data_IF_090757833278
#
_entry.id   IF_090757833278
#
_cell.length_a   1.000
_cell.length_b   1.000
_cell.length_c   1.000
_cell.angle_alpha   90.00
_cell.angle_beta   90.00
_cell.angle_gamma   90.00
#
_symmetry.space_group_name_H-M   'P 1'
#
loop_
_entity.id
_entity.type
_entity.pdbx_description
1 polymer ?
#
# COMPACT_ATOMS: atom_id res chain seq x y z
N UNK A 1 -12.47 -20.02 -4.71
CA UNK A 1 -11.87 -18.59 -3.43
C UNK A 1 -10.99 -17.59 -4.78
N UNK A 2 -11.41 -16.47 -4.34
CA UNK A 2 -11.07 -15.49 -5.07
C UNK A 2 -9.90 -15.33 -5.23
N UNK A 3 -9.21 -15.14 -6.27
CA UNK A 3 -7.90 -15.29 -6.82
C UNK A 3 -7.57 -13.74 -6.63
N UNK A 4 -6.16 -12.77 -5.46
CA UNK A 4 -6.00 -11.43 -5.42
C UNK A 4 -4.55 -11.51 -5.86
N UNK A 5 -4.60 -10.75 -6.70
CA UNK A 5 -3.58 -9.89 -7.68
C UNK A 5 -3.06 -8.67 -7.34
N UNK A 6 -1.37 -8.66 -6.98
CA UNK A 6 -1.11 -7.50 -6.46
C UNK A 6 -0.06 -7.25 -7.41
N UNK A 7 0.12 -5.54 -7.16
CA UNK A 7 1.38 -5.30 -8.16
C UNK A 7 2.07 -4.69 -6.82
N UNK A 8 3.57 -4.89 -7.31
CA UNK A 8 4.42 -4.08 -6.42
C UNK A 8 5.46 -3.50 -7.45
N UNK A 9 5.30 -2.66 -6.97
CA UNK A 9 6.45 -1.54 -7.68
C UNK A 9 7.83 -0.36 -6.88
N UNK A 10 8.91 -0.99 -7.06
CA UNK A 10 9.93 -0.44 -6.10
C UNK A 10 10.54 0.76 -7.02
N UNK A 11 10.45 2.37 -6.89
CA UNK A 11 11.27 3.36 -7.28
C UNK A 11 12.29 3.29 -5.99
N UNK A 12 13.71 2.75 -6.26
CA UNK A 12 14.87 2.76 -6.08
C UNK A 12 15.36 4.66 -5.63
N UNK A 13 15.33 5.22 -6.80
CA UNK A 13 15.77 6.58 -6.73
C UNK A 13 15.08 6.95 -5.63
N UNK A 14 13.13 7.27 -5.12
CA UNK A 14 13.23 8.06 -4.68
C UNK A 14 12.92 6.63 -3.01
N UNK A 15 13.15 5.83 -2.79
CA UNK A 15 13.12 5.06 -2.05
C UNK A 15 11.44 4.61 -1.41
N UNK A 16 10.87 4.54 -2.34
CA UNK A 16 9.60 4.11 -2.40
C UNK A 16 9.29 2.86 -3.04
N UNK A 17 7.90 2.35 -1.54
CA UNK A 17 7.31 0.96 -2.21
C UNK A 17 6.11 1.40 -2.52
N UNK A 18 5.56 1.51 -4.14
CA UNK A 18 4.29 1.13 -4.36
C UNK A 18 3.25 -0.95 -4.50
N UNK A 19 2.36 -0.38 -3.75
CA UNK A 19 1.43 -1.69 -3.57
C UNK A 19 -0.15 -1.28 -4.40
N UNK A 20 -0.25 -2.12 -5.20
CA UNK A 20 -1.77 -1.74 -6.18
C UNK A 20 -2.04 -3.26 -5.85
N UNK A 21 -3.80 -3.00 -5.14
CA UNK A 21 -3.95 -3.70 -4.00
C UNK A 21 -5.37 -4.39 -5.12
N UNK A 22 -5.99 -3.17 -6.24
CA UNK A 22 -7.27 -3.75 -7.10
C UNK A 22 -6.94 -2.57 -8.41
N UNK A 23 -7.57 -3.20 -9.22
CA UNK A 23 -7.75 -2.15 -10.57
C UNK A 23 -8.76 -0.74 -10.01
N UNK A 24 -8.64 0.68 -10.45
CA UNK A 24 -9.41 1.59 -9.85
C UNK A 24 -8.56 2.59 -9.88
N UNK A 25 -9.67 3.92 -10.15
CA UNK A 25 -8.73 5.17 -10.50
C UNK A 25 -8.99 5.98 -9.16
N UNK A 26 -7.80 6.19 -8.50
CA UNK A 26 -6.95 6.92 -7.66
C UNK A 26 -8.08 8.29 -7.71
N UNK A 27 -8.89 8.50 -6.41
CA UNK A 27 -9.40 9.88 -6.58
C UNK A 27 -9.12 10.63 -4.77
N UNK A 28 -8.82 9.95 -4.23
CA UNK A 28 -7.89 10.43 -2.82
C UNK A 28 -6.69 10.13 -2.63
N UNK A 29 -6.30 10.56 -1.36
CA UNK A 29 -4.85 9.35 -1.34
C UNK A 29 -4.33 10.30 0.46
N UNK A 30 -4.52 9.75 1.51
CA UNK A 30 -4.11 9.84 2.46
C UNK A 30 -3.52 9.31 3.30
N UNK A 31 -2.08 10.52 4.17
CA UNK A 31 -1.26 9.66 4.95
C UNK A 31 -1.79 9.10 6.64
N UNK A 32 -1.76 7.84 6.74
CA UNK A 32 -2.66 7.19 7.42
C UNK A 32 -1.76 7.22 9.17
N UNK A 33 0.18 7.49 8.75
CA UNK A 33 0.71 6.62 9.08
C UNK A 33 1.56 8.04 8.48
N UNK A 34 2.92 7.66 9.48
CA UNK A 34 4.42 8.49 8.95
C UNK A 34 4.62 7.58 7.89
N UNK A 35 4.69 8.55 6.29
CA UNK A 35 5.23 7.39 5.43
C UNK A 35 4.47 6.79 5.02
N UNK A 36 3.50 6.09 5.39
CA UNK A 36 2.20 5.77 4.53
C UNK A 36 1.09 5.78 4.61
N UNK A 37 0.94 5.64 3.34
CA UNK A 37 -0.06 7.10 2.39
C UNK A 37 -1.35 5.60 1.54
N UNK A 38 -2.10 5.62 1.39
CA UNK A 38 -3.50 4.94 1.22
C UNK A 38 -4.15 5.55 0.02
N UNK A 39 -4.07 4.95 -0.65
CA UNK A 39 -5.31 5.84 -1.87
C UNK A 39 -6.39 4.56 -2.44
N UNK A 40 -7.46 5.87 -2.04
CA UNK A 40 -9.05 5.44 -2.31
C UNK A 40 -9.50 5.48 -3.46
N UNK A 41 -10.16 4.42 -4.17
CA UNK A 41 -11.14 4.59 -5.45
C UNK A 41 -12.60 5.87 -5.16
N UNK A 42 -13.15 6.12 -5.88
CA UNK A 42 -14.94 6.85 -5.35
C UNK A 42 -15.69 6.22 -4.45
N UNK A 43 -15.65 4.91 -4.40
CA UNK A 43 -16.05 4.12 -2.89
C UNK A 43 -15.52 4.26 -1.66
N UNK A 44 -14.47 4.86 -1.64
CA UNK A 44 -14.02 4.71 -0.68
C UNK A 44 -13.01 3.60 -0.46
N UNK A 45 -13.26 2.58 -1.07
CA UNK A 45 -11.91 1.02 -1.19
C UNK A 45 -10.31 1.85 -1.02
N UNK A 46 -10.02 0.73 -0.34
CA UNK A 46 -8.13 1.05 -0.93
C UNK A 46 -7.81 0.43 -2.01
N UNK A 47 -7.36 0.96 -2.78
CA UNK A 47 -6.90 0.32 -4.22
C UNK A 47 -5.12 0.47 -4.24
N UNK A 48 -4.71 0.91 -3.19
CA UNK A 48 -3.17 1.48 -3.48
C UNK A 48 -2.49 1.38 -2.18
N UNK A 49 -1.18 1.36 -2.07
CA UNK A 49 -0.47 1.85 -0.59
C UNK A 49 0.75 2.62 -1.65
N UNK A 50 1.45 3.61 -0.69
CA UNK A 50 2.24 4.04 -0.91
C UNK A 50 3.05 4.42 0.34
N UNK A 51 4.50 3.45 0.60
CA UNK A 51 5.60 3.23 1.59
C UNK A 51 6.73 4.12 1.38
N UNK A 52 6.58 5.16 1.87
CA UNK A 52 7.96 5.69 1.84
C UNK A 52 9.20 5.64 2.49
N UNK A 53 10.49 5.72 2.48
CA UNK A 53 11.85 5.69 2.90
C UNK A 53 11.33 4.04 3.15
N UNK A 54 11.00 3.12 2.12
CA UNK A 54 11.07 1.69 2.27
C UNK A 54 12.18 1.00 2.78
N UNK A 55 13.30 1.09 2.27
CA UNK A 55 14.39 0.65 2.63
C UNK A 55 14.92 0.29 4.18
N UNK A 56 14.14 1.40 4.97
CA UNK A 56 14.57 1.93 6.09
C UNK A 56 13.32 1.54 6.79
N UNK A 57 12.75 0.66 6.58
CA UNK A 57 11.45 0.35 7.51
C UNK A 57 11.44 -1.57 7.39
N UNK A 58 11.02 -1.62 8.63
CA UNK A 58 11.36 -2.82 8.71
C UNK A 58 9.66 -3.64 8.27
N UNK A 59 9.26 -3.94 7.30
CA UNK A 59 8.13 -4.24 7.10
C UNK A 59 8.06 -5.90 6.16
N UNK A 60 6.95 -6.30 6.68
CA UNK A 60 6.92 -7.96 6.19
C UNK A 60 6.13 -7.76 5.26
N UNK A 61 6.26 -8.00 3.89
CA UNK A 61 5.23 -8.24 2.79
C UNK A 61 4.51 -9.09 2.52
N UNK A 62 4.90 -10.92 3.53
CA UNK A 62 4.28 -11.55 3.54
C UNK A 62 3.04 -11.59 4.50
N UNK A 63 3.05 -10.49 5.35
CA UNK A 63 2.35 -10.30 6.39
C UNK A 63 1.40 -9.49 5.64
N UNK A 64 1.82 -8.32 4.56
CA UNK A 64 1.00 -7.15 4.50
C UNK A 64 -0.09 -8.10 2.80
N UNK A 65 0.89 -9.07 2.28
CA UNK A 65 0.08 -9.74 1.34
C UNK A 65 -1.40 -10.79 2.28
N UNK A 66 -0.83 -11.61 3.57
CA UNK A 66 -1.61 -12.36 3.88
C UNK A 66 -2.77 -11.65 4.79
N UNK A 67 -2.03 -10.81 5.66
CA UNK A 67 -3.20 -9.76 6.09
C UNK A 67 -4.14 -8.89 5.67
N UNK A 68 -3.17 -8.02 4.97
CA UNK A 68 -4.03 -6.86 4.05
C UNK A 68 -3.31 -5.70 4.61
N UNK A 69 -3.55 -4.33 4.20
CA UNK A 69 -3.54 -3.35 4.61
C UNK A 69 -3.27 -3.03 6.11
N UNK A 70 -4.00 -2.88 6.62
CA UNK A 70 -4.13 -2.99 8.04
C UNK A 70 -2.88 -3.10 8.95
N UNK A 71 -2.09 -4.14 8.63
CA UNK A 71 -0.24 -4.49 9.36
C UNK A 71 0.11 -3.43 9.12
N UNK A 72 0.15 -1.86 8.30
CA UNK A 72 0.74 -1.00 8.26
C UNK A 72 0.27 -0.20 8.96
N UNK A 73 -1.17 0.26 9.73
CA UNK A 73 -1.23 0.98 10.72
C UNK A 73 -1.36 0.92 12.20
N UNK A 74 -0.18 0.83 12.71
CA UNK A 74 -0.53 0.95 14.66
C UNK A 74 -1.77 0.93 15.35
N UNK A 75 -2.34 0.37 15.39
CA UNK A 75 -3.33 0.50 16.38
C UNK A 75 -2.81 1.20 17.77
#
# INVERSE_FOLDING_TARGET
MALSEYIIRYDAYADVLYVKIREGKVVESDEVENGIILDYDPNGNIIGIEILDFSKRKIDLNELVVKGPRVLVKT
#
